data_IF_073594905845
#
_entry.id   IF_073594905845
#
_cell.length_a   1.000
_cell.length_b   1.000
_cell.length_c   1.000
_cell.angle_alpha   90.00
_cell.angle_beta   90.00
_cell.angle_gamma   90.00
#
_symmetry.space_group_name_H-M   'P 1'
#
loop_
_entity.id
_entity.type
_entity.pdbx_description
1 polymer ?
#
# COMPACT_ATOMS: atom_id res chain seq x y z
N UNK A 1 -0.67 16.44 27.06
CA UNK A 1 -0.54 15.83 26.60
C UNK A 1 -0.40 15.79 25.93
N UNK A 2 -0.76 15.65 26.00
CA UNK A 2 -0.93 15.49 25.93
C UNK A 2 -1.02 14.93 25.53
N UNK A 3 -1.21 14.56 25.57
CA UNK A 3 -1.47 13.96 25.38
C UNK A 3 -1.09 13.29 25.21
N UNK A 4 -1.39 13.68 25.70
CA UNK A 4 -1.74 12.85 25.24
C UNK A 4 -1.37 12.13 24.85
N UNK A 5 -1.72 12.51 24.70
CA UNK A 5 -1.51 11.69 24.65
C UNK A 5 -2.12 11.95 23.65
N UNK A 6 -1.87 11.69 23.87
CA UNK A 6 -1.78 11.24 23.05
C UNK A 6 -1.21 11.05 22.44
N UNK A 7 -1.47 10.82 23.11
CA UNK A 7 -0.82 10.72 22.65
C UNK A 7 -0.44 10.18 21.44
N UNK A 8 -0.69 9.57 21.86
CA UNK A 8 -0.76 8.93 21.72
C UNK A 8 -1.24 8.54 20.40
N UNK A 9 -1.57 8.69 20.46
CA UNK A 9 -2.15 8.87 18.83
C UNK A 9 -1.70 7.99 17.67
N UNK A 10 -0.53 8.35 17.00
CA UNK A 10 -0.01 8.01 16.44
C UNK A 10 0.41 6.45 16.53
N UNK A 11 0.86 6.11 18.21
CA UNK A 11 0.22 4.63 18.31
C UNK A 11 -1.07 4.46 17.99
N UNK A 12 -1.76 4.63 17.88
CA UNK A 12 -3.22 4.57 17.35
C UNK A 12 -3.73 4.37 15.58
N UNK A 13 -2.51 4.79 15.07
CA UNK A 13 -2.77 4.48 13.91
C UNK A 13 -3.71 3.00 13.43
N UNK A 14 -4.87 3.01 12.87
CA UNK A 14 -5.73 1.93 12.65
C UNK A 14 -4.43 0.49 11.65
N UNK A 15 -4.91 -0.61 12.02
CA UNK A 15 -5.02 -1.05 10.85
C UNK A 15 -4.73 -0.55 9.62
N UNK A 16 -6.08 -0.54 9.04
CA UNK A 16 -5.94 0.24 7.57
C UNK A 16 -5.06 1.13 7.48
N UNK A 17 -4.85 2.19 8.42
CA UNK A 17 -4.30 3.06 8.03
C UNK A 17 -2.74 2.75 8.11
N UNK A 18 -1.84 1.79 8.56
CA UNK A 18 -0.48 1.68 8.39
C UNK A 18 -0.13 0.59 7.28
N UNK A 19 -1.66 -0.12 6.69
CA UNK A 19 -1.11 -1.18 5.36
C UNK A 19 -1.17 0.32 4.33
N UNK A 20 -2.59 1.05 4.45
CA UNK A 20 -2.46 2.23 3.03
C UNK A 20 -1.02 2.71 3.65
N UNK A 21 -0.47 2.95 3.91
CA UNK A 21 1.17 3.84 4.62
C UNK A 21 1.91 2.51 3.81
N UNK A 22 2.24 1.55 4.45
CA UNK A 22 2.89 0.68 4.16
C UNK A 22 2.81 0.15 2.32
N UNK A 23 1.99 0.57 1.80
CA UNK A 23 1.66 0.71 0.22
C UNK A 23 2.27 1.51 -0.44
N UNK A 24 1.78 2.69 0.28
CA UNK A 24 2.00 4.34 -0.56
C UNK A 24 3.54 4.42 -0.23
N UNK A 25 4.33 3.95 0.75
CA UNK A 25 5.78 3.69 0.85
C UNK A 25 6.29 2.96 -0.03
N UNK A 26 5.69 1.19 -0.27
CA UNK A 26 6.44 0.69 -1.26
C UNK A 26 6.23 0.93 -2.74
N UNK A 27 4.69 1.34 -3.23
CA UNK A 27 4.75 1.34 -4.74
C UNK A 27 5.60 2.21 -4.99
N UNK A 28 6.39 3.82 -4.29
CA UNK A 28 6.89 4.11 -4.63
C UNK A 28 8.60 4.31 -5.44
N UNK A 29 8.62 2.93 -4.36
CA UNK A 29 10.43 2.88 -4.67
C UNK A 29 10.32 1.36 -5.85
N UNK A 30 10.94 1.43 -6.50
CA UNK A 30 10.84 0.55 -7.72
C UNK A 30 11.14 -0.96 -7.31
N UNK A 31 11.41 -1.37 -6.17
CA UNK A 31 11.10 -2.65 -5.52
C UNK A 31 9.79 -2.65 -5.31
N UNK A 32 8.80 -1.99 -4.72
CA UNK A 32 7.39 -2.09 -4.74
C UNK A 32 7.20 -2.55 -3.29
N UNK A 33 6.32 -2.88 -3.28
CA UNK A 33 5.64 -3.51 -1.79
C UNK A 33 6.09 -4.88 -1.86
N UNK A 34 6.84 -5.27 -0.58
CA UNK A 34 7.57 -6.70 -0.78
C UNK A 34 6.07 -7.61 -0.24
N UNK A 35 5.28 -8.51 -0.80
CA UNK A 35 4.50 -9.21 -0.19
C UNK A 35 4.35 -10.27 0.92
N UNK A 36 5.60 -10.48 0.72
CA UNK A 36 6.09 -11.55 2.46
C UNK A 36 5.54 -10.33 3.63
N UNK A 37 6.36 -8.92 3.47
CA UNK A 37 6.56 -8.34 4.43
C UNK A 37 5.54 -7.92 5.05
N UNK A 38 4.28 -7.52 3.86
CA UNK A 38 2.88 -7.09 4.32
C UNK A 38 2.39 -8.36 4.90
N UNK A 39 2.27 -9.39 4.27
CA UNK A 39 1.66 -10.64 5.51
C UNK A 39 1.98 -10.60 6.72
N UNK A 40 3.64 -10.85 6.68
CA UNK A 40 4.24 -10.77 8.18
C UNK A 40 3.41 -9.92 9.05
N UNK A 41 3.55 -8.74 8.82
CA UNK A 41 3.31 -7.60 9.35
C UNK A 41 1.77 -7.28 9.60
N UNK A 42 1.01 -8.04 8.52
CA UNK A 42 -0.39 -7.44 8.99
C UNK A 42 -1.17 -9.08 9.10
N UNK A 43 -0.89 -10.29 8.96
CA UNK A 43 -1.34 -11.66 8.57
C UNK A 43 -2.28 -11.66 7.47
N UNK A 44 -1.95 -10.74 7.24
CA UNK A 44 -3.00 -10.87 5.47
C UNK A 44 -2.49 -10.59 4.21
N UNK A 45 -2.60 -10.98 3.11
CA UNK A 45 -2.12 -10.84 1.81
C UNK A 45 -2.23 -9.53 1.30
N UNK A 46 -1.29 -8.97 0.70
CA UNK A 46 -1.54 -7.77 -0.43
C UNK A 46 -2.75 -8.08 -0.86
N UNK A 47 -3.28 -8.86 -1.74
CA UNK A 47 -3.87 -9.38 -2.62
C UNK A 47 -5.44 -9.64 -2.14
N UNK A 48 -5.35 -10.19 -1.05
CA UNK A 48 -6.71 -9.90 0.11
C UNK A 48 -7.25 -8.55 0.68
N UNK A 49 -6.15 -7.91 0.50
CA UNK A 49 -6.87 -6.32 1.05
C UNK A 49 -7.29 -5.50 -0.07
N UNK A 50 -6.33 -5.54 -1.16
CA UNK A 50 -6.20 -4.63 -2.09
C UNK A 50 -6.20 -5.31 -3.80
N UNK A 51 -6.35 -6.76 -3.25
CA UNK A 51 -6.45 -7.24 -4.54
C UNK A 51 -7.39 -6.71 -6.09
N UNK A 52 -8.41 -6.22 -5.74
CA UNK A 52 -9.00 -5.63 -6.55
C UNK A 52 -8.53 -4.45 -7.05
N UNK A 53 -8.02 -3.23 -6.56
CA UNK A 53 -7.08 -2.21 -6.85
C UNK A 53 -5.73 -2.64 -7.83
N UNK A 54 -4.83 -3.80 -7.42
CA UNK A 54 -3.94 -4.28 -7.57
C UNK A 54 -4.60 -4.97 -9.29
N UNK A 55 -5.57 -5.24 -9.40
CA UNK A 55 -6.15 -5.99 -10.47
C UNK A 55 -6.53 -4.75 -11.57
N UNK A 56 -7.06 -4.30 -11.16
CA UNK A 56 -7.53 -2.69 -12.22
C UNK A 56 -6.62 -1.79 -13.18
N UNK A 57 -5.33 -1.90 -11.80
CA UNK A 57 -4.36 -0.71 -12.41
C UNK A 57 -2.94 -2.04 -13.49
N UNK A 58 -3.37 -3.39 -12.63
CA UNK A 58 -2.36 -4.42 -13.52
C UNK A 58 -3.22 -3.92 -15.02
N UNK A 59 -4.29 -4.34 -14.97
CA UNK A 59 -4.74 -4.10 -16.39
C UNK A 59 -4.72 -3.43 -17.25
N UNK A 60 -4.85 -2.47 -16.42
CA UNK A 60 -4.51 -0.54 -16.84
C UNK A 60 -2.76 -0.43 -18.19
N UNK A 61 -2.03 -1.24 -17.19
CA UNK A 61 -0.56 -1.48 -17.29
C UNK A 61 0.19 -0.25 -16.66
N UNK A 62 -0.77 -0.16 -15.32
CA UNK A 62 0.22 0.88 -14.69
C UNK A 62 0.88 0.09 -13.45
N UNK A 63 0.65 -0.91 -13.42
CA UNK A 63 0.94 -1.53 -12.00
C UNK A 63 1.46 -3.20 -12.20
N UNK A 64 2.17 -3.42 -12.17
CA UNK A 64 3.20 -5.06 -12.09
C UNK A 64 2.97 -5.61 -11.06
N UNK A 65 2.26 -7.01 -10.96
CA UNK A 65 2.83 -8.17 -9.74
C UNK A 65 3.04 -8.74 -9.70
N UNK A 66 4.13 -9.88 -9.21
CA UNK A 66 4.30 -10.91 -9.13
C UNK A 66 4.78 -11.55 -7.74
N UNK A 67 4.86 -12.83 -8.10
CA UNK A 67 4.68 -13.80 -6.56
C UNK A 67 5.76 -13.21 -5.21
N UNK A 68 6.07 -11.93 -5.78
CA UNK A 68 6.71 -11.91 -4.28
C UNK A 68 6.93 -9.94 -4.17
N UNK A 69 6.50 -9.45 -5.15
CA UNK A 69 6.22 -7.80 -4.97
C UNK A 69 5.27 -7.50 -5.71
N UNK A 70 4.66 -6.04 -5.40
CA UNK A 70 3.68 -5.24 -6.02
C UNK A 70 4.54 -4.05 -6.53
N UNK A 71 4.57 -3.24 -7.71
CA UNK A 71 5.33 -1.93 -8.45
C UNK A 71 4.30 -1.22 -9.29
N UNK A 72 4.57 0.10 -8.96
CA UNK A 72 4.04 0.33 -10.35
C UNK A 72 5.26 0.49 -11.18
N UNK A 73 4.74 0.81 -12.14
CA UNK A 73 4.98 0.66 -13.45
C UNK A 73 5.63 2.45 -13.84
N UNK A 74 6.46 2.87 -14.94
CA UNK A 74 6.90 3.96 -14.98
C UNK A 74 4.80 4.89 -15.26
N UNK A 75 4.60 4.34 -16.09
CA UNK A 75 3.46 4.97 -16.31
C UNK A 75 2.47 5.04 -15.09
N UNK A 76 2.77 4.31 -14.08
CA UNK A 76 1.79 4.33 -12.66
C UNK A 76 2.59 5.26 -12.26
N UNK A 77 3.97 5.14 -12.08
CA UNK A 77 4.22 6.38 -11.05
C UNK A 77 3.98 7.99 -11.38
N UNK A 78 3.34 8.19 -13.00
CA UNK A 78 3.05 9.51 -13.64
C UNK A 78 1.96 9.73 -12.90
N UNK A 79 1.21 8.59 -12.49
CA UNK A 79 -0.27 9.09 -12.39
C UNK A 79 -0.69 8.23 -10.69
N UNK A 80 0.37 8.25 -9.84
CA UNK A 80 0.64 7.80 -8.88
C UNK A 80 0.06 8.61 -7.69
N UNK A 81 -0.80 9.78 -7.30
CA UNK A 81 -1.28 10.23 -7.15
C UNK A 81 -2.85 9.97 -6.53
N UNK A 82 -3.26 9.66 -8.05
CA UNK A 82 -4.21 9.31 -8.52
C UNK A 82 -4.59 7.81 -7.84
N UNK A 83 -3.50 6.81 -8.35
CA UNK A 83 -3.43 5.65 -7.60
C UNK A 83 -3.56 5.07 -5.97
N UNK A 84 -3.25 6.10 -5.50
CA UNK A 84 -2.84 6.15 -4.12
C UNK A 84 -4.32 6.68 -3.22
N UNK A 85 -5.18 7.51 -4.34
CA UNK A 85 -6.63 7.60 -3.56
C UNK A 85 -7.27 6.75 -4.01
N UNK A 86 -7.30 5.50 -4.54
CA UNK A 86 -7.71 4.44 -4.75
C UNK A 86 -7.58 3.29 -3.65
N UNK A 87 -6.19 3.46 -2.85
CA UNK A 87 -5.75 2.83 -1.87
C UNK A 87 -6.51 3.53 -0.47
N UNK A 88 -7.07 4.67 -0.58
CA UNK A 88 -7.26 5.23 0.65
C UNK A 88 -8.72 5.27 0.45
N UNK A 89 -9.41 5.00 -0.80
CA UNK A 89 -10.58 5.20 -0.74
C UNK A 89 -11.59 4.15 -0.79
#
# INVERSE_FOLDING_TARGET
MWNDGSLRSTDILSLQEQMEEMAFLGLRTKEGVRLSSFYERFGKSFNEVYGEVVKKYTAMGMMKADETHVALTLKGMEVANWIMADFCG
#
